data_IF_752992316695
#
_entry.id   IF_752992316695
#
_cell.length_a   1.000
_cell.length_b   1.000
_cell.length_c   1.000
_cell.angle_alpha   90.00
_cell.angle_beta   90.00
_cell.angle_gamma   90.00
#
_symmetry.space_group_name_H-M   'P 1'
#
loop_
_entity.id
_entity.type
_entity.pdbx_description
1 polymer ?
#
# COMPACT_ATOMS: atom_id res chain seq x y z
N UNK A 1 21.75 -14.88 11.42
CA UNK A 1 20.49 -15.69 12.10
C UNK A 1 21.05 -17.31 12.82
N UNK A 2 20.69 -17.62 13.72
CA UNK A 2 21.25 -19.22 13.86
C UNK A 2 19.84 -19.94 13.86
N UNK A 3 20.05 -21.60 13.83
CA UNK A 3 18.95 -22.01 14.37
C UNK A 3 18.31 -21.99 15.41
N UNK A 4 18.88 -21.99 16.30
CA UNK A 4 18.14 -21.37 17.99
C UNK A 4 17.15 -20.70 18.04
N UNK A 5 17.74 -19.45 16.89
CA UNK A 5 16.51 -18.00 16.40
C UNK A 5 15.65 -18.65 16.01
N UNK A 6 15.79 -19.77 15.20
CA UNK A 6 14.57 -20.45 14.41
C UNK A 6 13.51 -20.89 14.95
N UNK A 7 14.09 -21.88 16.39
CA UNK A 7 13.54 -22.72 17.01
C UNK A 7 13.07 -22.03 18.42
N UNK A 8 13.83 -20.65 18.50
CA UNK A 8 12.76 -19.90 19.49
C UNK A 8 11.64 -19.04 18.70
N UNK A 9 12.17 -18.49 17.60
CA UNK A 9 10.94 -17.98 16.79
C UNK A 9 11.64 -16.19 16.51
N UNK A 10 11.67 -15.97 15.66
CA UNK A 10 12.28 -14.18 15.14
C UNK A 10 11.33 -13.40 14.18
N UNK A 11 11.48 -12.40 14.83
CA UNK A 11 10.08 -11.24 14.24
C UNK A 11 11.49 -10.32 13.29
N UNK A 12 11.58 -10.52 12.26
CA UNK A 12 12.31 -9.34 11.33
C UNK A 12 11.65 -8.16 10.76
N UNK A 13 11.93 -7.04 11.04
CA UNK A 13 11.91 -6.03 10.09
C UNK A 13 12.13 -5.55 9.22
N UNK A 14 11.77 -5.48 8.49
CA UNK A 14 11.93 -5.46 6.80
C UNK A 14 11.66 -4.17 6.04
N UNK A 15 12.67 -3.22 5.73
CA UNK A 15 12.36 -2.13 4.83
C UNK A 15 12.25 -2.87 3.56
N UNK A 16 10.62 -3.27 3.19
CA UNK A 16 9.96 -3.55 1.87
C UNK A 16 10.46 -2.44 0.58
N UNK A 17 11.41 -3.03 -0.54
CA UNK A 17 11.64 -2.56 -1.58
C UNK A 17 10.17 -2.05 -2.31
N UNK A 18 10.17 -1.07 -3.02
CA UNK A 18 9.91 -0.43 -3.95
C UNK A 18 9.47 -1.92 -5.16
N UNK A 19 8.20 -1.80 -5.58
CA UNK A 19 8.43 -2.97 -6.91
C UNK A 19 7.90 -4.50 -6.36
N UNK A 20 8.01 -4.71 -5.13
CA UNK A 20 7.94 -6.52 -4.58
C UNK A 20 6.98 -6.41 -4.21
N UNK A 21 6.59 -7.07 -4.08
CA UNK A 21 5.68 -7.96 -3.55
C UNK A 21 5.64 -8.75 -2.12
N UNK A 22 4.73 -8.16 -1.13
CA UNK A 22 4.75 -8.88 0.83
C UNK A 22 5.68 -10.67 0.36
N UNK A 23 5.06 -11.06 -0.49
CA UNK A 23 5.52 -13.02 -0.80
C UNK A 23 7.15 -12.55 -1.28
N UNK A 24 7.23 -11.81 -2.57
CA UNK A 24 8.97 -11.84 -3.14
C UNK A 24 9.95 -11.68 -1.57
N UNK A 25 9.82 -11.02 -0.70
CA UNK A 25 10.64 -10.56 0.60
C UNK A 25 10.43 -12.01 1.42
N UNK A 26 9.30 -12.16 1.43
CA UNK A 26 9.59 -13.84 2.03
C UNK A 26 9.93 -14.90 1.90
N UNK A 27 10.03 -15.09 0.67
CA UNK A 27 10.55 -15.77 -0.46
C UNK A 27 12.31 -15.68 -0.40
N UNK A 28 12.93 -14.51 -0.61
CA UNK A 28 13.72 -14.40 -0.53
C UNK A 28 14.37 -14.83 0.45
N UNK A 29 13.79 -14.12 1.85
CA UNK A 29 14.69 -14.04 3.00
C UNK A 29 15.04 -15.92 3.17
N UNK A 30 13.52 -16.22 3.08
CA UNK A 30 13.52 -18.09 2.96
C UNK A 30 14.31 -18.54 2.36
N UNK A 31 14.77 -18.58 0.96
CA UNK A 31 15.88 -18.88 0.41
C UNK A 31 17.28 -18.95 0.69
N UNK A 32 17.65 -17.98 1.80
CA UNK A 32 18.77 -16.98 2.01
C UNK A 32 18.88 -18.18 3.07
N UNK A 33 18.56 -18.21 4.45
CA UNK A 33 18.03 -19.01 5.31
C UNK A 33 18.17 -20.39 4.96
N UNK A 34 17.70 -20.78 4.10
CA UNK A 34 17.84 -22.48 3.80
C UNK A 34 19.38 -22.61 3.22
N UNK A 35 19.71 -21.44 2.53
CA UNK A 35 21.31 -22.05 1.88
C UNK A 35 21.96 -21.85 3.21
N UNK A 36 21.91 -20.99 4.26
CA UNK A 36 22.92 -20.90 5.32
C UNK A 36 23.03 -21.75 6.43
N UNK A 37 21.81 -22.38 6.53
CA UNK A 37 21.66 -22.76 7.82
C UNK A 37 21.43 -24.63 7.44
N UNK A 38 21.67 -24.84 6.10
CA UNK A 38 21.03 -26.34 5.43
C UNK A 38 19.95 -26.56 5.76
N UNK A 39 18.98 -25.93 6.27
CA UNK A 39 17.46 -26.53 6.36
C UNK A 39 16.68 -27.03 5.31
N UNK A 40 16.16 -27.76 5.34
CA UNK A 40 14.95 -28.47 4.38
C UNK A 40 13.39 -27.79 4.33
N UNK A 41 13.13 -27.37 5.63
CA UNK A 41 11.27 -27.01 5.77
C UNK A 41 12.23 -26.16 6.96
N UNK A 42 11.36 -24.94 7.17
CA UNK A 42 10.91 -24.03 8.58
C UNK A 42 9.62 -23.39 8.07
N UNK A 43 9.05 -22.91 9.33
CA UNK A 43 7.46 -21.98 9.31
C UNK A 43 8.51 -20.52 8.92
N UNK A 44 7.78 -19.77 7.66
CA UNK A 44 7.87 -18.53 7.63
C UNK A 44 6.83 -17.66 6.71
N UNK A 45 6.50 -16.67 7.18
CA UNK A 45 5.47 -16.01 6.87
C UNK A 45 5.72 -14.16 7.45
N UNK A 46 4.70 -13.66 6.93
CA UNK A 46 4.32 -11.76 7.25
C UNK A 46 3.12 -11.74 8.27
N UNK A 47 3.79 -10.32 8.79
CA UNK A 47 2.33 -10.09 9.76
C UNK A 47 2.13 -8.88 9.21
N UNK A 48 0.53 -8.91 7.98
CA UNK A 48 0.25 -7.83 7.66
C UNK A 48 0.89 -7.22 5.77
N UNK A 49 0.51 -8.04 4.81
CA UNK A 49 0.35 -7.53 3.27
C UNK A 49 0.76 -5.64 3.33
N UNK A 50 2.14 -5.23 2.26
CA UNK A 50 2.27 -4.36 1.71
C UNK A 50 2.04 -4.55 0.20
N UNK A 51 1.32 -3.61 -0.24
CA UNK A 51 1.11 -3.35 -1.97
C UNK A 51 2.48 -3.23 -2.74
N UNK A 52 2.81 -3.78 -4.05
CA UNK A 52 3.54 -3.79 -4.36
C UNK A 52 4.75 -2.79 -4.70
N UNK A 53 3.99 -1.18 -5.01
CA UNK A 53 4.61 0.17 -5.10
C UNK A 53 4.59 0.46 -3.35
N UNK A 54 3.81 0.35 -2.30
CA UNK A 54 4.40 0.42 -1.34
C UNK A 54 5.29 0.29 -0.61
N UNK A 55 6.28 0.86 0.22
CA UNK A 55 7.29 0.52 0.76
C UNK A 55 7.34 0.69 2.16
N UNK A 56 8.07 0.39 3.37
CA UNK A 56 8.88 0.77 4.46
C UNK A 56 8.22 -0.89 5.31
N UNK A 57 8.06 -0.86 6.69
CA UNK A 57 7.92 -1.42 7.57
C UNK A 57 7.30 -3.09 7.05
N UNK A 58 7.72 -4.11 6.62
CA UNK A 58 6.78 -5.42 6.93
C UNK A 58 7.85 -6.60 7.74
N UNK A 59 6.48 -6.88 8.45
CA UNK A 59 6.93 -7.99 9.36
C UNK A 59 7.41 -9.36 9.16
N UNK A 60 8.40 -9.67 9.05
CA UNK A 60 8.30 -11.09 8.84
C UNK A 60 9.12 -11.72 10.10
N UNK A 61 8.07 -13.08 10.05
CA UNK A 61 7.80 -14.02 11.07
C UNK A 61 8.66 -15.55 10.76
N UNK A 62 9.43 -15.43 11.53
CA UNK A 62 10.53 -17.07 11.12
C UNK A 62 10.24 -18.12 11.99
N UNK A 63 9.73 -19.42 12.08
CA UNK A 63 10.19 -20.20 13.16
C UNK A 63 8.82 -20.13 13.82
N UNK A 64 8.90 -20.24 14.96
CA UNK A 64 8.00 -20.21 16.60
C UNK A 64 7.10 -18.89 16.33
N UNK A 65 7.88 -17.62 15.94
CA UNK A 65 6.98 -16.42 15.56
C UNK A 65 5.91 -16.57 14.45
N UNK A 66 6.33 -17.04 13.63
CA UNK A 66 4.60 -17.19 12.87
C UNK A 66 3.20 -17.84 13.79
N UNK A 67 3.12 -18.08 14.37
CA UNK A 67 1.90 -18.18 15.67
C UNK A 67 1.06 -16.70 16.15
N UNK A 68 2.82 -15.67 16.06
CA UNK A 68 2.22 -14.51 16.64
C UNK A 68 2.14 -13.25 15.62
N UNK A 69 1.74 -13.86 14.42
CA UNK A 69 1.18 -12.92 13.34
C UNK A 69 0.03 -12.68 13.72
N UNK A 70 -1.21 -13.06 13.95
CA UNK A 70 -2.29 -12.34 14.18
C UNK A 70 -2.32 -11.03 15.49
N UNK A 71 -1.63 -11.38 16.01
CA UNK A 71 -0.98 -10.46 17.35
C UNK A 71 -1.13 -9.43 16.47
N UNK A 72 0.68 -9.73 15.94
CA UNK A 72 1.65 -8.13 15.06
C UNK A 72 0.84 -7.84 14.05
N UNK A 73 -0.15 -8.23 13.33
CA UNK A 73 -1.39 -7.36 12.24
C UNK A 73 -2.33 -6.11 13.71
N UNK A 74 -2.59 -6.97 14.60
CA UNK A 74 -3.49 -6.44 15.19
C UNK A 74 -2.62 -4.72 15.73
N UNK A 75 -1.30 -4.90 15.33
CA UNK A 75 -0.73 -3.36 15.89
C UNK A 75 -1.17 -2.20 15.21
N UNK A 76 -0.83 -0.72 16.03
CA UNK A 76 -1.28 0.34 15.03
C UNK A 76 -0.46 0.69 13.71
N UNK A 77 -0.64 0.98 12.88
CA UNK A 77 0.16 1.56 11.41
C UNK A 77 0.35 2.98 11.89
N UNK A 78 1.57 3.13 11.27
CA UNK A 78 1.66 4.56 10.69
C UNK A 78 2.39 4.61 9.21
N UNK A 79 1.06 5.51 8.39
CA UNK A 79 1.91 5.82 7.05
C UNK A 79 1.97 7.01 6.78
N UNK A 80 2.87 7.12 5.87
CA UNK A 80 3.44 8.39 5.12
C UNK A 80 3.23 7.83 3.81
N UNK A 81 3.01 9.85 2.89
CA UNK A 81 2.76 8.84 1.36
C UNK A 81 1.81 10.36 0.67
N UNK A 82 1.72 10.18 -0.69
CA UNK A 82 0.99 11.12 -1.50
C UNK A 82 -0.37 10.93 -2.05
N UNK A 83 -1.05 11.42 -1.65
CA UNK A 83 -2.77 11.72 -2.39
C UNK A 83 -2.20 12.68 -4.02
N UNK A 84 -2.62 12.22 -5.05
CA UNK A 84 -3.17 13.12 -6.27
C UNK A 84 -4.25 13.10 -5.97
N UNK A 85 -4.99 14.46 -6.56
CA UNK A 85 -6.11 14.76 -6.39
C UNK A 85 -6.46 15.39 -8.09
N UNK A 86 -7.57 15.28 -8.70
CA UNK A 86 -8.14 15.41 -9.90
C UNK A 86 -8.41 13.96 -10.85
N UNK A 87 -7.73 13.16 -10.57
CA UNK A 87 -7.84 11.86 -11.12
C UNK A 87 -8.26 10.64 -10.32
N UNK A 88 -8.18 9.43 -11.07
CA UNK A 88 -8.48 7.98 -10.56
C UNK A 88 -7.90 7.51 -11.23
N UNK A 89 -7.55 6.11 -10.60
CA UNK A 89 -7.10 4.51 -11.34
C UNK A 89 -7.91 3.44 -10.54
N UNK A 90 -8.13 2.44 -11.76
CA UNK A 90 -8.87 1.19 -11.10
C UNK A 90 -8.52 0.73 -9.62
N UNK A 91 -7.24 0.98 -9.61
CA UNK A 91 -6.73 0.00 -8.38
C UNK A 91 -6.34 1.32 -6.93
N UNK A 92 -6.51 3.00 -6.99
CA UNK A 92 -6.50 3.89 -6.65
C UNK A 92 -4.90 4.23 -6.18
N UNK A 93 -4.14 3.40 -7.20
CA UNK A 93 -2.52 3.71 -6.81
C UNK A 93 -2.16 3.59 -8.29
N UNK A 94 -0.50 3.71 -8.39
CA UNK A 94 -0.03 3.73 -9.90
C UNK A 94 0.25 1.92 -10.77
N UNK A 95 -0.50 1.11 -10.07
CA UNK A 95 -0.12 -0.18 -10.18
C UNK A 95 -1.03 0.29 -11.99
N UNK A 96 -1.92 0.92 -12.52
CA UNK A 96 -2.87 1.05 -13.07
C UNK A 96 -3.13 2.83 -13.88
N UNK A 97 -2.84 2.56 -15.07
CA UNK A 97 -2.99 3.81 -15.88
C UNK A 97 -4.43 4.81 -14.91
N UNK A 98 -3.81 6.30 -15.01
CA UNK A 98 -5.21 6.95 -14.84
C UNK A 98 -6.24 6.41 -15.53
N UNK A 99 -7.58 6.40 -15.22
CA UNK A 99 -8.68 6.36 -16.12
C UNK A 99 -9.77 7.11 -15.94
N UNK A 100 -9.81 8.18 -15.28
CA UNK A 100 -10.10 9.24 -15.23
C UNK A 100 -9.94 10.78 -14.90
N UNK A 101 -10.45 11.98 -15.64
CA UNK A 101 -9.77 12.87 -14.36
C UNK A 101 -11.60 14.03 -14.33
N UNK A 102 -11.55 14.83 -12.90
CA UNK A 102 -11.64 15.38 -12.20
C UNK A 102 -11.57 16.95 -11.80
N UNK A 103 -12.38 17.82 -11.57
CA UNK A 103 -12.27 19.25 -11.47
C UNK A 103 -11.67 19.04 -9.96
N UNK A 104 -10.69 20.37 -9.83
CA UNK A 104 -9.66 21.01 -8.83
C UNK A 104 -10.02 22.36 -8.13
N UNK A 105 -10.63 23.43 -9.22
CA UNK A 105 -10.44 24.35 -8.73
C UNK A 105 -11.47 24.98 -7.98
N UNK A 106 -12.05 24.46 -7.38
CA UNK A 106 -12.74 24.61 -5.88
C UNK A 106 -12.43 24.32 -4.80
N UNK A 107 -11.27 23.23 -5.29
CA UNK A 107 -10.21 22.62 -4.10
C UNK A 107 -9.62 23.49 -3.44
N UNK A 108 -9.85 23.98 -1.38
CA UNK A 108 -8.71 25.10 -1.27
C UNK A 108 -7.94 24.09 -0.41
N UNK A 109 -7.35 25.01 0.29
CA UNK A 109 -6.08 24.18 1.62
C UNK A 109 -6.96 23.50 2.73
N UNK A 110 -8.02 24.96 3.15
CA UNK A 110 -8.51 24.87 4.37
C UNK A 110 -10.02 23.15 4.21
N UNK A 111 -10.45 23.45 2.66
CA UNK A 111 -11.48 22.39 2.33
C UNK A 111 -10.37 20.81 2.48
N UNK A 112 -9.43 20.65 2.06
CA UNK A 112 -8.32 19.82 2.00
C UNK A 112 -8.13 19.63 3.72
N UNK A 113 -7.53 20.36 4.73
CA UNK A 113 -7.17 19.86 6.04
C UNK A 113 -8.62 19.43 6.79
N UNK A 114 -9.72 20.08 6.26
CA UNK A 114 -11.30 20.03 7.07
C UNK A 114 -11.93 18.70 6.78
N UNK A 115 -11.87 18.08 5.50
CA UNK A 115 -12.11 17.29 5.09
C UNK A 115 -11.03 16.23 5.77
N UNK A 116 -10.00 15.86 6.19
CA UNK A 116 -9.10 14.97 6.50
C UNK A 116 -9.09 14.99 7.57
N UNK A 117 -9.94 15.73 8.95
CA UNK A 117 -10.33 15.76 9.87
C UNK A 117 -11.58 14.77 10.20
N UNK A 118 -12.48 14.84 9.37
CA UNK A 118 -13.74 13.84 8.66
C UNK A 118 -13.37 11.80 8.70
N UNK A 119 -12.16 11.62 8.45
CA UNK A 119 -11.60 10.55 8.52
C UNK A 119 -10.94 10.00 9.87
N UNK A 120 -11.13 11.27 10.77
CA UNK A 120 -10.09 10.80 12.15
C UNK A 120 -11.56 9.80 12.65
N UNK A 121 -11.14 8.75 13.85
CA UNK A 121 -12.32 8.30 14.50
C UNK A 121 -12.83 6.67 14.12
N UNK A 122 -13.87 6.19 14.21
CA UNK A 122 -13.88 5.09 13.64
C UNK A 122 -14.92 5.16 12.34
N UNK A 123 -14.62 4.80 10.88
CA UNK A 123 -15.49 4.28 9.63
C UNK A 123 -15.34 3.38 9.39
N UNK A 124 -16.24 3.40 8.28
CA UNK A 124 -17.02 2.39 7.51
C UNK A 124 -15.86 2.37 6.66
N UNK A 125 -15.41 1.62 5.95
CA UNK A 125 -14.75 1.60 4.44
C UNK A 125 -14.87 0.38 4.13
N UNK A 126 -15.22 0.56 2.40
CA UNK A 126 -15.22 -0.53 1.40
C UNK A 126 -13.72 -0.89 0.81
N UNK A 127 -13.24 -2.07 1.21
CA UNK A 127 -11.95 -2.12 0.21
C UNK A 127 -11.96 -2.16 -0.77
N UNK A 128 -10.47 -2.06 -1.34
CA UNK A 128 -10.74 -2.28 -3.07
C UNK A 128 -10.64 -3.20 -3.40
N UNK A 129 -10.89 -3.48 -4.94
CA UNK A 129 -11.32 -4.72 -5.39
C UNK A 129 -10.05 -5.35 -5.27
N UNK A 130 -8.80 -4.86 -5.57
CA UNK A 130 -7.33 -5.64 -5.43
C UNK A 130 -7.13 -5.56 -4.29
N UNK A 131 -7.71 -6.70 -3.94
CA UNK A 131 -7.35 -6.51 -2.11
C UNK A 131 -7.54 -8.27 -1.82
N UNK A 132 -6.73 -8.56 -0.90
CA UNK A 132 -6.92 -9.87 -0.18
C UNK A 132 -7.78 -10.33 0.37
N UNK A 133 -9.44 -9.01 0.67
CA UNK A 133 -10.66 -9.66 1.10
C UNK A 133 -10.92 -10.81 0.41
N UNK A 134 -12.00 -11.68 1.07
CA UNK A 134 -12.61 -12.78 0.52
C UNK A 134 -14.18 -12.39 0.29
N UNK A 135 -14.77 -12.81 -1.06
CA UNK A 135 -16.11 -12.77 -1.46
C UNK A 135 -16.02 -14.14 -1.64
N UNK A 136 -17.11 -14.61 -1.37
CA UNK A 136 -17.42 -15.83 -1.50
C UNK A 136 -16.83 -17.17 -1.33
N UNK A 137 -15.47 -16.90 -0.29
CA UNK A 137 -14.28 -17.51 -0.28
C UNK A 137 -12.98 -17.65 -1.13
N UNK A 138 -13.22 -16.62 -2.28
CA UNK A 138 -12.36 -16.08 -3.39
C UNK A 138 -11.23 -14.95 -2.94
N UNK A 139 -10.90 -15.06 -3.37
CA UNK A 139 -10.06 -13.31 -3.20
C UNK A 139 -10.39 -12.25 -3.83
N UNK A 140 -11.21 -11.50 -3.65
CA UNK A 140 -11.69 -10.00 -4.54
C UNK A 140 -10.10 -9.48 -5.41
N UNK A 141 -9.26 -9.61 -5.17
CA UNK A 141 -8.18 -9.35 -6.71
C UNK A 141 -7.96 -10.71 -7.28
N UNK A 142 -9.12 -11.99 -7.58
CA UNK A 142 -8.97 -12.58 -8.78
C UNK A 142 -10.12 -12.25 -9.02
N UNK A 143 -11.78 -12.24 -8.64
CA UNK A 143 -12.62 -11.50 -9.55
C UNK A 143 -11.72 -9.82 -10.30
N UNK A 144 -10.87 -9.24 -9.53
CA UNK A 144 -10.48 -8.03 -10.25
C UNK A 144 -9.33 -8.39 -11.60
N UNK A 145 -9.22 -9.39 -11.74
CA UNK A 145 -8.09 -9.93 -13.05
C UNK A 145 -9.24 -10.15 -13.87
N UNK A 146 -9.94 -10.61 -13.10
CA UNK A 146 -11.05 -11.67 -14.08
C UNK A 146 -11.82 -10.57 -15.51
N UNK A 147 -11.72 -9.40 -14.66
CA UNK A 147 -12.56 -8.45 -15.25
C UNK A 147 -14.07 -8.34 -14.46
N UNK A 148 -14.50 -9.31 -13.52
CA UNK A 148 -15.36 -9.03 -12.56
C UNK A 148 -15.37 -8.18 -11.78
N UNK A 149 -16.53 -7.59 -11.64
CA UNK A 149 -16.99 -7.11 -10.38
C UNK A 149 -18.23 -7.53 -9.42
N UNK A 150 -17.77 -7.42 -7.76
CA UNK A 150 -18.31 -8.18 -6.86
C UNK A 150 -17.95 -6.89 -6.12
N UNK A 151 -19.54 -7.46 -5.46
CA UNK A 151 -19.59 -6.06 -4.10
C UNK A 151 -18.81 -6.49 -2.97
N UNK A 152 -18.20 -5.63 -2.45
CA UNK A 152 -17.28 -5.87 -1.33
C UNK A 152 -18.38 -5.19 0.33
N UNK A 153 -18.30 -5.76 1.20
CA UNK A 153 -19.28 -5.47 2.18
C UNK A 153 -18.39 -4.37 2.96
N UNK A 154 -18.96 -3.23 3.23
CA UNK A 154 -17.66 -2.52 4.10
C UNK A 154 -17.61 -3.15 5.30
N UNK A 155 -16.09 -2.31 5.82
CA UNK A 155 -15.75 -2.66 7.12
C UNK A 155 -15.40 -1.57 8.22
N UNK A 156 -15.20 -1.71 9.31
CA UNK A 156 -15.52 -0.38 10.38
C UNK A 156 -13.94 -0.90 10.84
N UNK A 157 -13.17 0.30 10.34
CA UNK A 157 -11.73 0.86 10.45
C UNK A 157 -11.55 2.11 11.70
N UNK A 158 -10.44 2.06 12.30
CA UNK A 158 -10.00 2.64 13.03
C UNK A 158 -9.17 3.89 12.52
N UNK A 159 -9.03 5.00 12.49
CA UNK A 159 -7.82 6.24 12.25
C UNK A 159 -7.78 7.18 12.79
N UNK A 160 -6.48 6.82 14.09
CA UNK A 160 -6.52 8.05 15.19
C UNK A 160 -5.53 9.08 14.21
N UNK A 161 -5.31 9.53 13.76
CA UNK A 161 -4.99 10.94 13.00
C UNK A 161 -4.51 10.71 11.26
N UNK A 162 -5.02 12.15 10.95
CA UNK A 162 -4.84 12.14 9.62
C UNK A 162 -4.26 13.45 9.41
N UNK A 163 -3.04 13.91 9.37
CA UNK A 163 -2.70 15.03 9.30
C UNK A 163 -1.98 15.15 7.76
N UNK A 164 -2.41 16.21 7.25
CA UNK A 164 -1.55 17.03 6.21
C UNK A 164 -0.17 17.65 6.44
N UNK A 165 0.73 16.85 5.76
CA UNK A 165 2.24 17.26 5.94
C UNK A 165 2.65 18.49 4.84
N UNK A 166 1.97 18.11 3.58
CA UNK A 166 2.02 19.43 2.51
C UNK A 166 1.44 19.48 1.71
N UNK A 167 1.10 20.17 0.61
CA UNK A 167 0.32 20.40 -0.26
C UNK A 167 1.03 21.14 -1.27
N UNK A 168 0.56 20.57 -2.88
CA UNK A 168 1.24 20.96 -3.75
C UNK A 168 0.69 21.53 -5.33
N UNK A 169 0.70 22.35 -5.83
CA UNK A 169 -0.22 22.40 -7.24
C UNK A 169 -1.28 22.60 -6.97
N UNK A 170 -1.67 23.07 -5.93
CA UNK A 170 -2.86 23.79 -5.86
C UNK A 170 -3.18 25.31 -6.52
N UNK A 171 -4.54 25.23 -7.19
CA UNK A 171 -4.96 26.36 -8.30
C UNK A 171 -4.02 26.19 -9.40
N UNK A 172 -3.82 25.19 -9.86
CA UNK A 172 -2.81 25.04 -11.15
C UNK A 172 -4.11 25.19 -12.02
N UNK A 173 -4.07 26.76 -12.94
CA UNK A 173 -5.37 26.67 -14.11
C UNK A 173 -4.82 25.47 -15.24
N UNK A 174 -4.17 24.63 -15.28
CA UNK A 174 -3.64 24.03 -16.20
C UNK A 174 -4.24 23.10 -16.98
N UNK A 175 -4.55 22.97 -17.86
CA UNK A 175 -5.88 22.12 -18.43
C UNK A 175 -5.63 21.15 -18.15
N UNK A 176 -6.49 19.65 -17.68
CA UNK A 176 -6.26 18.87 -17.40
C UNK A 176 -5.95 17.67 -19.28
N UNK A 177 -5.11 17.05 -19.18
CA UNK A 177 -4.90 16.54 -20.94
C UNK A 177 -6.44 15.49 -20.73
N UNK A 178 -6.65 15.34 -22.33
CA UNK A 178 -7.82 14.29 -22.61
C UNK A 178 -7.36 13.01 -22.47
N UNK A 179 -8.16 11.85 -21.87
CA UNK A 179 -7.24 10.64 -21.32
C UNK A 179 -6.95 10.22 -23.08
N UNK A 180 -7.45 10.26 -23.99
CA UNK A 180 -6.50 10.02 -25.33
C UNK A 180 -5.15 10.37 -25.83
N UNK A 181 -4.62 11.59 -24.71
CA UNK A 181 -3.03 12.03 -24.90
C UNK A 181 -2.44 10.57 -24.27
N UNK A 182 -3.15 9.93 -23.30
CA UNK A 182 -2.30 8.97 -22.37
C UNK A 182 -2.47 7.86 -23.40
N UNK A 183 -1.26 7.44 -23.81
CA UNK A 183 -0.85 6.09 -24.12
C UNK A 183 -0.89 5.06 -23.59
N UNK A 184 -1.71 4.36 -23.93
CA UNK A 184 -1.96 3.23 -22.79
C UNK A 184 -0.57 1.95 -23.02
N UNK A 185 -0.36 1.22 -21.97
CA UNK A 185 0.78 0.85 -22.09
C UNK A 185 0.73 -0.58 -22.89
N UNK A 186 1.25 -0.98 -23.92
CA UNK A 186 1.46 -1.53 -24.84
C UNK A 186 0.97 -2.89 -24.21
N UNK A 187 0.33 -4.05 -24.76
CA UNK A 187 -1.23 -4.64 -24.17
C UNK A 187 0.31 -6.10 -23.92
N UNK A 188 1.44 -5.88 -23.93
CA UNK A 188 2.25 -7.27 -24.21
C UNK A 188 3.11 -7.58 -22.85
N UNK A 189 2.67 -6.88 -21.78
CA UNK A 189 3.98 -7.08 -20.47
C UNK A 189 3.42 -8.49 -19.66
N UNK A 190 4.43 -8.96 -19.66
CA UNK A 190 4.54 -10.27 -19.21
C UNK A 190 3.72 -9.99 -17.26
N UNK A 191 3.21 -10.97 -16.68
CA UNK A 191 2.70 -10.42 -15.21
C UNK A 191 3.72 -10.29 -14.18
N UNK A 192 5.09 -10.32 -14.74
CA UNK A 192 6.89 -10.52 -13.68
C UNK A 192 6.77 -8.50 -14.47
N UNK A 193 6.94 -8.51 -14.92
CA UNK A 193 6.99 -6.45 -15.76
C UNK A 193 5.88 -5.94 -14.84
N UNK A 194 4.70 -6.38 -15.11
CA UNK A 194 3.52 -5.35 -14.15
C UNK A 194 3.80 -4.85 -13.07
N UNK A 195 4.50 -5.80 -12.00
CA UNK A 195 5.20 -5.42 -10.97
C UNK A 195 6.51 -4.16 -10.67
N UNK A 196 7.03 -4.41 -11.57
CA UNK A 196 8.46 -3.48 -11.74
C UNK A 196 8.57 -2.17 -11.92
N UNK A 197 7.47 -1.97 -12.63
CA UNK A 197 7.28 -0.38 -12.99
C UNK A 197 5.91 0.33 -12.96
N UNK A 198 5.75 1.33 -12.46
CA UNK A 198 4.34 2.14 -12.16
C UNK A 198 3.69 2.06 -13.97
N UNK A 199 2.32 1.81 -14.21
CA UNK A 199 1.80 1.89 -15.10
C UNK A 199 0.94 3.37 -15.39
N UNK A 200 1.00 3.76 -14.14
CA UNK A 200 0.51 5.40 -13.82
C UNK A 200 1.57 6.50 -13.98
N UNK A 201 1.39 7.43 -14.65
CA UNK A 201 1.91 8.68 -14.70
C UNK A 201 1.28 9.77 -14.31
N UNK A 202 2.19 10.32 -13.03
CA UNK A 202 1.50 11.05 -12.23
C UNK A 202 1.74 12.64 -13.12
N UNK A 203 0.74 12.85 -13.84
CA UNK A 203 0.86 14.52 -14.07
C UNK A 203 0.56 15.84 -13.59
N UNK A 204 2.09 16.75 -13.76
CA UNK A 204 3.02 17.21 -13.10
C UNK A 204 1.93 18.71 -12.47
N UNK A 205 1.02 18.88 -13.02
CA UNK A 205 -0.50 20.17 -12.75
C UNK A 205 -1.31 19.74 -12.26
N UNK A 206 -1.05 18.46 -11.92
CA UNK A 206 -2.23 17.88 -10.43
C UNK A 206 -2.03 18.42 -9.23
N UNK A 207 -3.00 19.03 -8.13
CA UNK A 207 -2.61 18.93 -6.79
C UNK A 207 -2.38 17.58 -6.06
N UNK A 208 -1.41 17.37 -5.20
CA UNK A 208 -0.63 16.92 -4.46
C UNK A 208 -0.26 16.59 -3.26
N UNK A 209 -1.20 15.96 -2.44
CA UNK A 209 -1.48 16.24 -0.41
C UNK A 209 -0.67 15.32 -0.19
N UNK A 210 0.67 15.92 0.62
CA UNK A 210 1.15 14.81 1.62
C UNK A 210 0.88 14.66 3.37
N UNK A 211 0.97 13.33 3.41
CA UNK A 211 -0.10 12.84 4.81
C UNK A 211 0.79 12.01 5.26
N UNK A 212 0.06 11.90 6.35
CA UNK A 212 0.96 11.36 7.61
C UNK A 212 -0.38 10.63 8.64
N UNK A 213 -0.81 9.31 8.16
CA UNK A 213 -2.06 8.77 8.64
C UNK A 213 -1.63 7.59 9.86
N UNK A 214 -2.50 7.50 11.15
CA UNK A 214 -2.30 6.67 11.96
C UNK A 214 -3.33 5.76 12.32
N UNK A 215 -3.49 4.47 11.77
CA UNK A 215 -4.92 3.57 11.74
C UNK A 215 -4.79 2.34 12.12
N UNK A 216 -5.76 1.37 13.01
CA UNK A 216 -5.90 0.26 13.12
C UNK A 216 -5.54 -0.82 11.98
N UNK A 217 -5.48 -1.94 12.60
CA UNK A 217 -5.98 -3.35 11.93
C UNK A 217 -7.16 -2.94 10.63
N UNK A 218 -6.24 -3.72 9.34
CA UNK A 218 -7.53 -3.98 8.51
C UNK A 218 -7.93 -2.64 7.33
N UNK A 219 -7.51 -1.12 8.05
CA UNK A 219 -7.52 -0.12 7.14
C UNK A 219 -6.41 0.23 5.56
N UNK A 220 -7.11 0.15 4.64
CA UNK A 220 -6.62 0.18 3.41
C UNK A 220 -6.64 1.76 3.14
N UNK A 221 -5.31 2.33 2.97
CA UNK A 221 -4.63 3.82 2.39
C UNK A 221 -5.67 3.87 1.02
N UNK A 222 -5.44 2.75 0.16
CA UNK A 222 -5.62 3.29 -1.16
C UNK A 222 -7.47 3.88 -1.32
N UNK A 223 -8.17 2.71 -0.24
CA UNK A 223 -9.67 3.52 0.21
C UNK A 223 -9.47 4.40 0.76
N UNK A 224 -8.72 5.31 1.50
CA UNK A 224 -8.90 6.17 2.18
C UNK A 224 -8.72 7.77 1.20
N UNK A 225 -7.64 7.13 -0.02
CA UNK A 225 -7.01 8.09 -1.06
C UNK A 225 -8.66 8.36 -2.20
N UNK A 226 -9.23 7.15 -2.34
CA UNK A 226 -10.68 7.32 -3.24
C UNK A 226 -12.03 7.88 -2.39
N UNK A 227 -11.80 7.75 -1.32
CA UNK A 227 -12.91 8.15 -0.49
C UNK A 227 -12.94 10.00 -0.22
N UNK A 228 -11.21 10.33 -0.09
CA UNK A 228 -10.59 11.71 0.35
C UNK A 228 -11.26 12.12 -0.91
N UNK A 229 -10.48 11.47 -2.24
CA UNK A 229 -11.16 12.51 -3.10
C UNK A 229 -12.70 12.53 -3.58
N UNK A 230 -13.03 11.74 -3.18
CA UNK A 230 -15.12 11.91 -3.34
C UNK A 230 -15.85 12.62 -2.19
N UNK A 231 -14.73 12.77 -1.30
CA UNK A 231 -15.43 13.54 0.06
C UNK A 231 -14.86 15.35 -0.63
N UNK A 232 -14.12 15.60 -1.29
CA UNK A 232 -13.78 16.84 -1.58
C UNK A 232 -14.30 16.95 -3.35
N UNK A 233 -15.16 16.54 -3.41
CA UNK A 233 -16.04 16.15 -4.78
C UNK A 233 -15.00 16.75 -6.20
N UNK A 234 -14.26 15.36 -5.71
CA UNK A 234 -13.23 15.04 -7.23
C UNK A 234 -12.69 13.65 -7.55
N UNK A 235 -11.63 13.26 -8.23
CA UNK A 235 -10.90 12.15 -7.64
C UNK A 235 -9.84 12.06 -7.23
N UNK A 236 -9.50 10.98 -6.49
CA UNK A 236 -7.54 10.71 -5.71
C UNK A 236 -7.42 9.59 -6.07
N UNK A 237 -6.09 9.15 -6.01
CA UNK A 237 -5.15 7.91 -6.18
C UNK A 237 -3.96 7.87 -5.36
N UNK A 238 -3.59 6.86 -4.83
CA UNK A 238 -2.42 7.20 -3.91
C UNK A 238 -0.81 7.42 -5.05
N UNK A 239 0.41 8.18 -5.08
CA UNK A 239 1.03 8.09 -5.90
C UNK A 239 2.24 7.59 -4.86
N UNK A 240 2.26 7.28 -3.94
CA UNK A 240 3.08 6.95 -3.03
C UNK A 240 2.65 6.57 -2.03
N UNK A 241 3.12 5.55 -0.84
CA UNK A 241 2.76 4.65 0.10
C UNK A 241 4.31 3.92 1.25
N UNK A 242 4.14 4.79 2.09
CA UNK A 242 5.33 4.09 2.67
C UNK A 242 4.90 3.66 4.35
N UNK A 243 4.99 2.42 4.68
CA UNK A 243 4.51 2.15 6.21
C UNK A 243 5.53 2.24 7.13
N UNK A 244 5.90 3.48 8.01
CA UNK A 244 6.80 3.63 8.83
C UNK A 244 6.93 2.87 9.87
N UNK A 245 5.58 2.39 10.97
CA UNK A 245 5.71 1.52 11.89
C UNK A 245 4.54 0.70 11.42
N UNK A 246 4.56 -0.20 12.10
CA UNK A 246 3.78 -1.74 12.95
C UNK A 246 3.70 -1.69 14.37
N UNK A 247 3.09 -1.00 15.56
CA UNK A 247 3.12 -1.42 16.81
C UNK A 247 3.97 -0.56 17.29
N UNK A 248 5.70 -1.75 17.91
CA UNK A 248 6.45 -1.21 18.53
C UNK A 248 7.93 -1.06 17.26
N UNK A 249 7.70 -1.65 16.12
CA UNK A 249 8.35 -2.03 15.24
C UNK A 249 8.32 -0.68 14.03
N UNK A 250 9.56 -0.44 13.72
CA UNK A 250 9.76 1.01 13.27
C UNK A 250 10.74 0.77 12.01
N UNK A 251 10.80 1.58 11.23
CA UNK A 251 11.92 1.88 9.99
C UNK A 251 13.36 2.03 10.55
N UNK A 252 13.43 2.54 11.70
CA UNK A 252 14.86 2.80 12.52
C UNK A 252 15.21 1.57 12.80
N UNK A 253 14.77 0.15 12.89
CA UNK A 253 15.13 -0.83 13.39
C UNK A 253 14.86 -1.77 11.93
N UNK A 254 15.13 -1.25 10.53
CA UNK A 254 14.34 -2.42 10.01
C UNK A 254 16.30 -2.90 9.18
N UNK A 255 15.65 -3.98 8.79
CA UNK A 255 16.90 -4.58 7.44
C UNK A 255 16.46 -4.01 6.05
N UNK A 256 17.77 -3.69 5.55
CA UNK A 256 17.10 -3.46 4.15
C UNK A 256 17.14 -4.60 3.18
N UNK A 257 16.29 -4.82 2.21
CA UNK A 257 16.42 -5.62 0.94
C UNK A 257 16.92 -5.29 -0.42
N UNK A 258 17.65 -5.77 -0.86
CA UNK A 258 17.71 -5.63 -2.25
C UNK A 258 17.99 -6.16 -3.19
N UNK A 259 18.08 -6.23 -4.68
CA UNK A 259 17.84 -7.37 -5.53
C UNK A 259 19.07 -7.78 -5.62
N UNK A 260 19.99 -9.30 -6.19
CA UNK A 260 21.12 -9.36 -6.25
C UNK A 260 22.15 -9.31 -5.00
N UNK A 261 21.63 -8.77 -3.85
CA UNK A 261 22.88 -9.23 -2.58
C UNK A 261 21.72 -9.95 -1.68
N UNK A 262 22.69 -10.48 -0.67
CA UNK A 262 21.91 -11.10 0.80
C UNK A 262 21.59 -9.96 1.69
N UNK A 263 20.64 -10.85 2.39
CA UNK A 263 19.92 -9.66 3.62
C UNK A 263 21.06 -10.01 5.09
N UNK A 264 21.86 -8.93 5.53
CA UNK A 264 22.17 -9.13 6.70
C UNK A 264 21.48 -8.95 7.85
N UNK A 265 21.41 -10.21 8.62
CA UNK A 265 20.68 -10.62 9.72
C UNK A 265 21.39 -10.47 11.09
#
# INVERSE_FOLDING_TARGET
MTLDDIERGIVLTIDKPYGWTSFQVVNKIKWQIKRELGLKKFKIGHAGTLDPLATGVLLVCVGKATKRIDELQGGRKIYTGTIVLGATTPCFDLERAIDAYYPTAHITESLIKETALRFVGEIEQVPPMFSADKVDGERAYSYARDGEQVEIAPKKVSIDSFEITAIRNLGSDTPVPPLSTLSAPASDTSEKELYRHPQGIVPPMLPQVDFRICCGKGTYIRSIARDFGLALGSGAFLSSLRREQVGIYSLSDSIQVQSGTDVSF
#
